data_IF_923936020848
#
_entry.id   IF_923936020848
#
_cell.length_a   1.000
_cell.length_b   1.000
_cell.length_c   1.000
_cell.angle_alpha   90.00
_cell.angle_beta   90.00
_cell.angle_gamma   90.00
#
_symmetry.space_group_name_H-M   'P 1'
#
loop_
_entity.id
_entity.type
_entity.pdbx_description
1 polymer ?
#
# COMPACT_ATOMS: atom_id res chain seq x y z
N UNK A 1 46.76 31.04 29.61
CA UNK A 1 46.75 31.28 28.88
C UNK A 1 46.82 29.84 28.00
N UNK A 2 45.50 29.44 27.84
CA UNK A 2 44.95 28.38 27.20
C UNK A 2 43.28 28.49 27.18
N UNK A 3 42.44 29.49 26.66
CA UNK A 3 41.11 29.41 26.74
C UNK A 3 40.12 29.68 25.24
N UNK A 4 41.44 30.14 24.30
CA UNK A 4 40.87 30.47 22.29
C UNK A 4 40.93 29.31 21.40
N UNK A 5 41.52 28.38 22.19
CA UNK A 5 40.95 27.29 20.93
C UNK A 5 39.83 26.30 21.01
N UNK A 6 39.37 26.39 21.90
CA UNK A 6 37.80 25.62 22.45
C UNK A 6 36.56 26.45 22.39
N UNK A 7 36.91 27.50 21.78
CA UNK A 7 35.16 28.02 21.86
C UNK A 7 35.49 28.34 20.51
N UNK A 8 36.71 28.03 19.20
CA UNK A 8 36.40 28.11 18.13
C UNK A 8 35.96 26.67 17.03
N UNK A 9 36.42 25.32 18.31
CA UNK A 9 35.38 24.16 18.08
C UNK A 9 34.30 23.81 18.14
N UNK A 10 33.64 24.71 19.43
CA UNK A 10 32.48 24.44 19.13
C UNK A 10 31.09 25.23 18.06
N UNK A 11 32.32 26.66 17.80
CA UNK A 11 31.48 27.22 17.11
C UNK A 11 31.31 26.63 15.61
N UNK A 12 32.88 26.15 15.43
CA UNK A 12 32.30 25.44 14.21
C UNK A 12 31.33 24.20 13.60
N UNK A 13 32.01 23.43 15.30
CA UNK A 13 30.57 22.31 15.46
C UNK A 13 29.26 22.40 14.74
N UNK A 14 28.83 23.32 15.47
CA UNK A 14 27.55 24.15 15.74
C UNK A 14 27.14 24.96 14.25
N UNK A 15 28.22 25.33 13.82
CA UNK A 15 27.74 25.67 12.13
C UNK A 15 27.87 24.61 11.05
N UNK A 16 28.35 23.33 11.40
CA UNK A 16 28.43 22.34 10.49
C UNK A 16 27.07 21.63 10.67
N UNK A 17 26.55 21.38 12.30
CA UNK A 17 25.11 21.32 12.30
C UNK A 17 24.33 22.04 11.87
N UNK A 18 23.92 23.03 12.22
CA UNK A 18 23.13 24.13 11.63
C UNK A 18 23.11 24.06 10.02
N UNK A 19 24.33 23.79 9.01
CA UNK A 19 24.49 23.67 7.74
C UNK A 19 23.47 22.73 7.57
N UNK A 20 24.25 21.18 8.10
CA UNK A 20 23.52 20.23 7.98
C UNK A 20 22.19 19.86 7.70
N UNK A 21 21.37 20.60 9.42
CA UNK A 21 19.72 20.91 9.07
C UNK A 21 19.43 21.33 7.96
N UNK A 22 19.69 22.39 7.54
CA UNK A 22 19.18 23.44 6.47
C UNK A 22 19.50 22.00 5.16
N UNK A 23 20.33 21.27 4.48
CA UNK A 23 20.68 20.50 3.94
C UNK A 23 19.65 19.41 3.76
N UNK A 24 19.12 18.91 5.33
CA UNK A 24 18.31 17.95 5.66
C UNK A 24 16.72 18.68 4.89
N UNK A 25 16.42 19.62 5.52
CA UNK A 25 15.35 20.35 5.14
C UNK A 25 15.15 20.49 3.67
N UNK A 26 16.25 20.98 2.75
CA UNK A 26 15.79 21.19 1.28
C UNK A 26 16.02 19.18 0.54
N UNK A 27 16.61 18.27 1.06
CA UNK A 27 16.56 17.38 0.58
C UNK A 27 15.14 16.69 1.09
N UNK A 28 14.13 17.10 1.88
CA UNK A 28 12.65 17.02 1.94
C UNK A 28 12.23 17.11 1.22
N UNK A 29 12.39 18.33 0.82
CA UNK A 29 11.80 18.57 -0.30
C UNK A 29 11.64 18.26 -1.90
N UNK A 30 13.03 17.70 -2.03
CA UNK A 30 12.87 17.25 -3.22
C UNK A 30 12.76 15.72 -3.04
N UNK A 31 12.80 15.05 -2.19
CA UNK A 31 12.11 13.36 -2.32
C UNK A 31 10.64 13.06 -1.77
N UNK A 32 10.08 12.11 -2.40
CA UNK A 32 8.96 11.60 -1.78
C UNK A 32 8.85 9.99 -1.61
N UNK A 33 10.25 9.30 -2.51
CA UNK A 33 10.11 8.42 -1.37
C UNK A 33 11.12 8.14 -0.46
N UNK A 34 10.80 7.46 0.79
CA UNK A 34 11.95 7.80 2.20
C UNK A 34 12.90 7.18 2.23
N UNK A 35 12.90 5.68 0.77
CA UNK A 35 14.13 4.82 1.08
C UNK A 35 15.16 6.04 0.18
N UNK A 36 14.84 6.54 -0.97
CA UNK A 36 15.36 7.68 -1.80
C UNK A 36 16.22 8.70 -0.68
N UNK A 37 15.01 9.64 0.20
CA UNK A 37 15.40 10.33 1.39
C UNK A 37 16.47 10.13 2.14
N UNK A 38 16.29 9.13 2.63
CA UNK A 38 17.45 8.47 3.61
C UNK A 38 18.53 7.96 2.96
N UNK A 39 18.85 7.28 2.16
CA UNK A 39 20.15 7.47 1.15
C UNK A 39 21.13 8.27 0.51
N UNK A 40 20.01 9.77 0.90
CA UNK A 40 20.58 11.23 0.13
C UNK A 40 20.73 11.80 2.18
N UNK A 41 19.96 11.19 2.90
CA UNK A 41 20.70 11.79 4.21
C UNK A 41 21.46 10.85 4.61
N UNK A 42 21.75 10.02 4.93
CA UNK A 42 22.95 9.30 5.87
C UNK A 42 24.37 9.54 5.34
N UNK A 43 25.11 10.20 3.95
CA UNK A 43 25.89 10.53 3.87
C UNK A 43 25.82 11.74 4.35
N UNK A 44 25.02 12.65 4.59
CA UNK A 44 25.07 13.97 5.06
C UNK A 44 25.37 13.88 7.05
N UNK A 45 24.43 13.21 7.46
CA UNK A 45 24.57 12.89 8.41
C UNK A 45 25.81 12.31 8.89
N UNK A 46 26.72 11.67 8.26
CA UNK A 46 27.91 11.15 8.66
C UNK A 46 29.38 11.84 8.62
N UNK A 47 28.88 13.16 8.25
CA UNK A 47 29.54 14.59 8.19
C UNK A 47 29.88 14.99 9.52
N UNK A 48 28.73 14.58 10.27
CA UNK A 48 28.76 15.56 11.76
C UNK A 48 28.46 14.46 12.92
N UNK A 49 27.63 13.15 12.73
CA UNK A 49 27.88 12.08 13.40
C UNK A 49 28.26 10.53 12.83
N UNK A 50 28.91 9.95 13.91
CA UNK A 50 29.11 9.05 13.54
C UNK A 50 28.43 7.82 14.33
N UNK A 51 28.19 6.91 12.89
CA UNK A 51 26.62 5.84 12.79
C UNK A 51 27.00 4.86 12.18
N UNK A 52 26.71 3.07 12.72
CA UNK A 52 26.71 2.10 11.11
C UNK A 52 26.09 1.84 10.83
N UNK A 53 24.25 2.33 11.38
CA UNK A 53 23.21 2.24 10.58
C UNK A 53 22.59 3.20 11.34
N UNK A 54 21.48 3.83 10.23
CA UNK A 54 19.77 4.50 10.99
C UNK A 54 18.88 3.45 10.47
N UNK A 55 17.65 3.66 11.20
CA UNK A 55 16.61 3.00 10.95
C UNK A 55 15.42 3.72 11.40
N UNK A 56 14.93 4.48 10.16
CA UNK A 56 13.06 4.77 10.69
C UNK A 56 12.20 3.26 11.03
N UNK A 57 11.82 3.46 11.89
CA UNK A 57 10.42 3.04 12.67
C UNK A 57 9.33 3.19 12.57
N UNK A 58 8.18 2.91 12.21
CA UNK A 58 6.94 3.97 12.23
C UNK A 58 6.11 2.67 12.89
N UNK A 59 5.28 3.64 14.07
CA UNK A 59 3.95 2.97 14.63
C UNK A 59 2.82 2.77 13.35
N UNK A 60 2.26 1.39 13.10
CA UNK A 60 1.37 0.98 12.50
C UNK A 60 0.16 1.02 13.67
N UNK A 61 -0.92 1.61 13.45
CA UNK A 61 -1.94 2.07 14.18
C UNK A 61 -2.91 0.72 14.05
N UNK A 62 -2.94 -0.32 13.11
CA UNK A 62 -4.27 -1.28 13.18
C UNK A 62 -3.63 -2.09 12.99
N UNK A 63 -2.68 -2.47 13.76
CA UNK A 63 -2.04 -4.03 14.21
C UNK A 63 -1.07 -3.45 15.93
N UNK A 64 -1.17 -2.26 16.07
CA UNK A 64 -0.32 -1.92 17.19
C UNK A 64 1.37 -2.16 16.97
N UNK A 65 1.96 -2.27 15.79
CA UNK A 65 3.47 -2.46 15.81
C UNK A 65 4.06 -1.42 15.62
N UNK A 66 5.70 -1.82 15.86
CA UNK A 66 6.43 -0.98 15.07
C UNK A 66 6.90 -1.70 14.18
N UNK A 67 7.46 -0.76 13.07
CA UNK A 67 7.61 -1.28 11.41
C UNK A 67 9.13 -0.45 11.03
N UNK A 68 10.01 -1.56 10.94
CA UNK A 68 10.91 -0.83 10.53
C UNK A 68 10.97 -0.54 9.15
N UNK A 69 10.34 0.85 8.51
CA UNK A 69 10.10 1.41 7.19
C UNK A 69 11.59 1.47 6.36
N UNK A 70 12.90 2.20 7.00
CA UNK A 70 13.94 2.06 6.55
C UNK A 70 14.96 2.26 6.80
N UNK A 71 15.72 0.96 6.71
CA UNK A 71 16.96 0.71 7.15
C UNK A 71 18.39 1.03 6.43
N UNK A 72 18.69 1.87 6.36
CA UNK A 72 20.42 2.03 5.71
C UNK A 72 21.51 2.04 6.77
N UNK A 73 22.60 0.99 6.26
CA UNK A 73 23.69 0.64 6.70
C UNK A 73 24.32 0.36 5.79
N UNK A 74 25.71 0.32 6.13
CA UNK A 74 27.29 -0.40 5.15
C UNK A 74 26.98 -1.74 4.68
N UNK A 75 26.82 -2.99 5.85
CA UNK A 75 26.54 -4.29 6.18
C UNK A 75 25.13 -4.78 5.44
N UNK A 76 25.23 -5.59 4.10
CA UNK A 76 24.05 -5.66 3.15
C UNK A 76 22.99 -7.08 3.87
N UNK A 77 24.26 -7.93 5.41
CA UNK A 77 23.36 -9.22 6.06
C UNK A 77 22.45 -8.18 6.94
N UNK A 78 22.98 -6.94 7.26
CA UNK A 78 22.25 -5.98 8.87
C UNK A 78 20.91 -6.09 8.06
N UNK A 79 19.68 -7.10 8.60
CA UNK A 79 18.14 -7.08 8.05
C UNK A 79 17.46 -7.25 9.37
N UNK A 80 16.64 -6.27 9.70
CA UNK A 80 15.69 -6.36 11.23
C UNK A 80 14.74 -8.03 10.60
N UNK A 81 14.72 -8.47 11.60
CA UNK A 81 14.70 -10.09 11.39
C UNK A 81 13.18 -10.26 10.34
N UNK A 82 12.25 -9.78 11.38
CA UNK A 82 10.77 -9.31 10.72
C UNK A 82 10.28 -8.72 10.10
N UNK A 83 10.80 -7.18 10.07
CA UNK A 83 10.38 -5.90 9.89
C UNK A 83 9.82 -5.38 10.53
N UNK A 84 9.47 -6.02 11.46
CA UNK A 84 8.22 -5.77 12.51
C UNK A 84 8.75 -5.69 13.84
N UNK A 85 8.86 -4.88 14.27
CA UNK A 85 8.92 -4.75 16.12
C UNK A 85 7.45 -4.80 16.86
N UNK A 86 7.88 -5.49 18.45
CA UNK A 86 6.54 -5.48 19.30
C UNK A 86 6.88 -3.56 20.15
N UNK A 87 6.07 -3.48 20.46
CA UNK A 87 6.02 -2.32 21.27
C UNK A 87 6.86 -2.40 22.71
N UNK A 88 7.35 -3.53 22.87
CA UNK A 88 8.09 -4.06 24.14
C UNK A 88 9.58 -3.67 23.78
N UNK A 89 9.70 -3.15 22.45
CA UNK A 89 11.05 -2.52 22.02
C UNK A 89 11.55 -0.99 21.79
N UNK A 90 13.03 -0.80 22.12
CA UNK A 90 13.54 0.66 22.11
C UNK A 90 12.06 1.65 21.50
N UNK A 91 12.13 1.81 20.02
CA UNK A 91 11.33 2.36 19.49
C UNK A 91 10.05 2.31 20.00
N UNK A 92 9.22 1.37 20.35
CA UNK A 92 7.98 1.01 20.66
C UNK A 92 7.94 2.45 22.38
N UNK A 93 9.00 1.96 22.83
CA UNK A 93 8.97 2.89 23.90
C UNK A 93 9.35 3.96 24.01
N UNK A 94 10.43 4.63 22.98
CA UNK A 94 10.62 5.86 22.43
C UNK A 94 9.18 6.82 22.14
N UNK A 95 8.18 6.24 21.22
CA UNK A 95 7.32 6.27 20.41
C UNK A 95 6.42 6.33 21.43
N UNK A 96 6.41 6.03 22.62
CA UNK A 96 5.13 5.89 23.81
C UNK A 96 5.10 7.22 24.89
N UNK A 97 6.76 7.13 25.27
CA UNK A 97 7.18 8.33 26.34
C UNK A 97 7.69 9.68 25.95
N UNK A 98 7.78 9.36 24.10
CA UNK A 98 8.31 10.87 23.57
C UNK A 98 9.49 11.13 24.17
N UNK A 99 10.46 10.67 24.80
CA UNK A 99 11.84 10.73 25.40
C UNK A 99 12.82 9.83 24.75
N UNK A 100 13.77 10.72 24.10
CA UNK A 100 15.28 10.05 23.85
C UNK A 100 15.45 8.68 24.76
N UNK A 101 15.83 7.84 23.79
CA UNK A 101 16.49 6.41 24.48
C UNK A 101 18.04 6.27 24.49
N UNK A 102 19.13 6.37 25.16
CA UNK A 102 20.73 6.93 24.38
C UNK A 102 20.96 5.12 26.06
N UNK A 103 22.32 4.43 24.69
CA UNK A 103 22.76 3.42 25.53
C UNK A 103 24.02 3.80 24.74
N UNK A 104 25.04 4.35 26.12
CA UNK A 104 26.51 3.71 25.64
C UNK A 104 27.21 2.56 25.82
N UNK A 105 27.05 1.78 26.60
CA UNK A 105 27.48 0.70 26.26
C UNK A 105 26.00 -0.59 26.31
N UNK A 106 25.75 -1.24 25.35
CA UNK A 106 24.39 -2.24 25.10
C UNK A 106 24.82 -3.58 25.59
N UNK A 107 26.42 -4.05 25.81
CA UNK A 107 26.08 -5.17 26.80
C UNK A 107 25.48 -4.91 28.32
N UNK A 108 25.75 -3.34 28.58
CA UNK A 108 25.22 -3.43 30.47
C UNK A 108 23.66 -3.22 30.52
N UNK A 109 23.18 -2.67 29.10
CA UNK A 109 21.48 -2.74 28.86
C UNK A 109 20.74 -3.92 28.90
N UNK A 110 20.00 -4.11 30.24
CA UNK A 110 18.93 -4.81 30.58
C UNK A 110 17.19 -4.62 30.38
N UNK A 111 17.08 -3.17 29.47
CA UNK A 111 16.05 -2.49 29.20
C UNK A 111 15.37 -3.82 28.18
N UNK A 112 16.00 -4.17 27.25
CA UNK A 112 14.96 -4.67 25.98
C UNK A 112 16.27 -5.73 25.91
N UNK A 113 16.53 -7.35 26.49
CA UNK A 113 17.35 -8.13 26.21
C UNK A 113 17.59 -8.61 25.02
N UNK A 114 16.44 -8.93 24.24
CA UNK A 114 16.55 -9.34 22.83
C UNK A 114 16.98 -8.48 21.87
N UNK A 115 16.62 -7.34 21.80
CA UNK A 115 17.39 -6.44 21.04
C UNK A 115 18.61 -6.17 20.96
N UNK A 116 19.04 -5.75 22.57
CA UNK A 116 20.74 -5.90 22.79
C UNK A 116 21.03 -6.99 22.27
N UNK A 117 20.64 -8.17 22.53
CA UNK A 117 21.38 -9.61 21.88
C UNK A 117 21.58 -9.17 20.31
N UNK A 118 20.57 -9.27 19.96
CA UNK A 118 20.39 -8.54 18.55
C UNK A 118 21.39 -7.77 17.70
N UNK A 119 21.38 -6.54 18.73
CA UNK A 119 22.51 -5.47 18.33
C UNK A 119 24.13 -6.08 18.37
N UNK A 120 24.49 -6.85 19.89
CA UNK A 120 25.40 -7.21 20.23
C UNK A 120 25.75 -7.88 19.51
N UNK A 121 25.05 -8.95 18.68
CA UNK A 121 25.43 -10.15 17.55
C UNK A 121 25.93 -9.34 16.69
N UNK A 122 25.77 -8.37 16.50
CA UNK A 122 26.22 -7.64 14.81
C UNK A 122 27.26 -6.20 15.65
N UNK A 123 27.79 -6.37 16.58
CA UNK A 123 28.60 -5.88 16.62
C UNK A 123 28.65 -4.21 16.76
N UNK A 124 27.47 -4.13 17.76
CA UNK A 124 26.59 -2.46 18.19
C UNK A 124 26.98 -2.34 19.36
N UNK A 125 27.21 -1.50 19.82
CA UNK A 125 27.72 -1.06 21.16
C UNK A 125 26.92 -0.21 21.90
N UNK A 126 26.34 1.27 20.84
CA UNK A 126 26.05 2.53 21.13
C UNK A 126 24.39 2.61 20.77
N UNK A 127 23.51 3.17 21.30
CA UNK A 127 22.37 3.32 20.41
C UNK A 127 21.76 4.57 20.73
N UNK A 128 21.46 5.16 20.01
CA UNK A 128 20.39 6.38 20.27
C UNK A 128 18.97 6.49 19.70
N UNK A 129 17.95 6.02 20.44
CA UNK A 129 16.78 6.67 19.73
C UNK A 129 15.92 7.61 20.19
N UNK A 130 15.48 8.35 18.76
CA UNK A 130 14.64 9.76 19.37
C UNK A 130 13.29 9.44 18.27
N UNK A 131 12.46 10.28 19.42
CA UNK A 131 11.01 9.83 18.96
C UNK A 131 11.04 10.78 17.18
N UNK A 132 9.96 10.19 16.49
CA UNK A 132 9.50 10.88 14.96
C UNK A 132 8.29 11.46 15.22
N UNK A 133 8.52 12.37 15.70
CA UNK A 133 6.77 13.50 15.97
C UNK A 133 6.71 14.64 15.30
N UNK A 134 5.56 15.04 14.80
CA UNK A 134 4.91 16.36 14.00
C UNK A 134 4.20 16.83 15.17
N UNK A 135 4.14 17.86 15.27
CA UNK A 135 3.02 18.71 15.91
C UNK A 135 1.75 17.82 15.82
N UNK A 136 1.38 17.33 15.08
CA UNK A 136 0.08 16.61 14.93
C UNK A 136 -0.38 15.00 14.86
N UNK A 137 1.02 14.59 14.79
CA UNK A 137 0.73 12.86 15.34
C UNK A 137 2.53 12.70 15.71
N UNK A 138 2.07 11.27 16.51
CA UNK A 138 3.07 10.27 17.13
C UNK A 138 3.61 9.36 15.76
N UNK A 139 4.29 9.82 14.51
CA UNK A 139 4.94 8.35 13.40
C UNK A 139 5.47 7.49 14.26
N UNK A 140 6.10 7.54 14.94
CA UNK A 140 7.74 6.54 15.27
C UNK A 140 8.79 6.66 15.69
N UNK A 141 9.75 6.29 15.55
CA UNK A 141 11.37 6.38 16.57
C UNK A 141 12.42 6.42 15.44
N UNK A 142 13.32 6.94 15.35
CA UNK A 142 14.67 6.86 14.48
C UNK A 142 15.64 6.48 15.20
N UNK A 143 16.29 5.70 15.09
CA UNK A 143 17.44 4.78 15.84
C UNK A 143 18.39 5.08 14.55
N UNK A 144 19.65 5.43 15.69
CA UNK A 144 21.35 5.11 15.10
C UNK A 144 21.83 4.22 16.01
N UNK A 145 22.56 3.42 15.56
CA UNK A 145 23.56 2.25 16.28
C UNK A 145 24.99 2.69 15.68
N UNK A 146 25.53 2.61 16.41
CA UNK A 146 27.50 2.47 16.34
C UNK A 146 28.07 1.51 17.29
N UNK A 147 28.90 0.60 16.50
CA UNK A 147 30.18 0.26 17.07
C UNK A 147 30.90 0.37 17.98
N UNK A 148 30.86 1.67 18.04
CA UNK A 148 31.74 2.61 18.93
C UNK A 148 31.08 2.50 20.59
N UNK A 149 31.48 2.37 21.93
CA UNK A 149 30.86 2.41 23.00
C UNK A 149 30.81 4.32 23.45
N UNK A 150 29.81 4.81 24.13
CA UNK A 150 29.68 6.12 24.02
C UNK A 150 29.77 6.96 22.72
N UNK A 151 29.00 6.77 21.81
CA UNK A 151 29.81 7.42 20.48
C UNK A 151 28.85 8.60 20.20
N UNK A 152 27.65 8.49 21.32
CA UNK A 152 26.78 9.82 21.26
C UNK A 152 26.63 10.75 22.26
N UNK A 153 27.07 12.12 22.81
CA UNK A 153 26.86 13.11 23.72
C UNK A 153 25.59 13.41 23.70
N UNK A 154 25.65 14.25 24.89
CA UNK A 154 24.23 15.51 24.95
C UNK A 154 23.56 16.04 23.74
N UNK A 155 24.98 16.85 23.45
CA UNK A 155 24.96 17.77 22.09
C UNK A 155 24.14 17.22 20.61
N UNK A 156 24.92 15.70 20.37
CA UNK A 156 24.71 14.78 19.57
C UNK A 156 23.22 14.29 19.62
N UNK A 157 22.72 14.06 20.67
CA UNK A 157 21.32 13.55 20.66
C UNK A 157 20.57 15.03 20.03
N UNK A 158 20.54 16.02 21.05
CA UNK A 158 19.35 17.32 20.66
C UNK A 158 19.81 17.29 19.02
N UNK A 159 20.99 17.38 18.52
CA UNK A 159 21.01 17.05 17.21
C UNK A 159 20.13 16.76 16.41
N UNK A 160 20.24 15.12 16.87
CA UNK A 160 19.42 13.88 16.01
C UNK A 160 18.13 13.92 16.40
N UNK A 161 17.25 14.93 17.65
CA UNK A 161 16.55 15.29 17.85
C UNK A 161 15.92 16.26 16.92
N UNK A 162 16.44 17.16 16.58
CA UNK A 162 16.45 18.25 15.31
C UNK A 162 16.01 17.68 14.00
N UNK A 163 17.10 16.35 13.72
CA UNK A 163 16.70 16.01 12.56
C UNK A 163 15.67 14.93 12.62
N UNK A 164 15.12 14.59 13.45
CA UNK A 164 14.30 13.58 13.65
C UNK A 164 13.03 14.43 13.39
N UNK A 165 12.48 15.39 14.20
CA UNK A 165 11.79 16.55 13.51
C UNK A 165 11.48 17.01 12.03
N UNK A 166 12.88 17.31 11.19
CA UNK A 166 12.60 17.37 9.97
C UNK A 166 11.97 15.93 9.03
N UNK A 167 12.77 14.97 9.81
CA UNK A 167 12.63 13.56 8.96
C UNK A 167 10.55 13.56 9.45
N UNK A 168 10.42 13.60 10.40
CA UNK A 168 9.39 13.34 10.73
C UNK A 168 8.28 13.93 9.76
N UNK A 169 8.54 15.25 9.29
CA UNK A 169 7.80 16.36 8.61
C UNK A 169 7.77 15.90 7.10
N UNK A 170 8.77 15.29 6.92
CA UNK A 170 9.08 14.24 5.36
C UNK A 170 7.95 13.00 5.25
N UNK A 171 8.30 11.97 6.51
CA UNK A 171 7.23 11.23 6.66
C UNK A 171 5.80 11.50 6.90
N UNK A 172 5.46 12.73 6.98
CA UNK A 172 4.03 12.81 7.50
C UNK A 172 3.52 13.11 6.29
N UNK A 173 4.45 13.98 5.53
CA UNK A 173 4.33 14.21 3.68
C UNK A 173 4.07 13.45 3.18
N UNK A 174 4.90 12.51 3.15
CA UNK A 174 5.02 11.19 2.19
C UNK A 174 3.90 10.17 2.15
N UNK A 175 3.56 10.19 3.89
CA UNK A 175 2.14 8.78 4.27
C UNK A 175 0.71 9.92 3.52
N UNK A 176 0.86 11.75 4.05
CA UNK A 176 -0.29 12.10 3.35
C UNK A 176 -0.67 12.43 1.90
N UNK A 177 0.69 12.45 1.15
CA UNK A 177 0.29 12.01 0.04
C UNK A 177 -0.25 10.73 -0.31
N UNK A 178 0.32 9.70 -0.16
CA UNK A 178 0.22 8.22 -0.40
C UNK A 178 -1.26 7.99 -0.02
N UNK A 179 -1.92 8.64 1.13
CA UNK A 179 -3.23 8.21 0.93
C UNK A 179 -3.93 9.10 0.59
N UNK A 180 -3.84 10.79 0.32
CA UNK A 180 -4.74 11.09 -1.10
C UNK A 180 -4.87 10.64 -1.98
N UNK A 181 -3.60 10.13 -2.21
CA UNK A 181 -3.67 9.41 -3.96
C UNK A 181 -4.83 7.94 -3.87
N UNK A 182 -4.49 7.14 -2.94
CA UNK A 182 -5.06 5.94 -2.88
C UNK A 182 -6.73 6.94 -2.44
N UNK A 183 -7.49 7.91 -1.98
CA UNK A 183 -8.59 7.94 -1.89
C UNK A 183 -9.02 8.66 -3.01
N UNK A 184 -8.06 9.24 -3.95
CA UNK A 184 -8.42 9.92 -4.70
C UNK A 184 -8.80 8.40 -6.20
N UNK A 185 -7.80 7.79 -6.23
CA UNK A 185 -7.93 6.45 -7.17
C UNK A 185 -9.38 5.97 -6.46
N UNK A 186 -9.90 5.28 -5.54
CA UNK A 186 -11.31 4.70 -5.03
C UNK A 186 -12.02 6.21 -5.37
N UNK A 187 -12.35 7.35 -5.14
CA UNK A 187 -13.36 7.98 -5.39
C UNK A 187 -13.49 8.28 -7.05
N UNK A 188 -12.45 7.93 -7.87
CA UNK A 188 -12.56 7.95 -9.11
C UNK A 188 -13.32 6.91 -9.61
N UNK A 189 -13.03 5.47 -9.10
CA UNK A 189 -13.89 4.01 -9.43
C UNK A 189 -14.89 4.26 -9.06
N UNK A 190 -15.84 4.98 -7.66
CA UNK A 190 -16.75 5.06 -7.62
C UNK A 190 -17.65 5.69 -8.36
N UNK A 191 -17.06 7.16 -8.88
CA UNK A 191 -18.10 7.74 -9.65
C UNK A 191 -18.19 7.64 -10.97
N UNK A 192 -16.70 6.60 -11.41
CA UNK A 192 -16.98 5.58 -12.75
C UNK A 192 -18.19 4.87 -12.68
N UNK A 193 -18.27 3.80 -11.25
CA UNK A 193 -19.26 3.13 -11.05
C UNK A 193 -20.61 3.85 -10.71
N UNK A 194 -20.80 4.63 -10.33
CA UNK A 194 -21.99 5.79 -10.30
C UNK A 194 -22.12 6.29 -11.40
N UNK A 195 -21.39 6.43 -12.55
CA UNK A 195 -21.77 7.42 -14.08
C UNK A 195 -22.32 5.80 -14.78
N UNK A 196 -21.74 4.61 -14.83
CA UNK A 196 -22.31 3.52 -15.54
C UNK A 196 -23.91 3.16 -15.40
N UNK A 197 -24.31 3.21 -13.69
CA UNK A 197 -25.33 2.90 -13.60
C UNK A 197 -25.76 3.77 -13.67
N UNK A 198 -25.72 4.97 -13.78
CA UNK A 198 -27.01 6.13 -14.09
C UNK A 198 -27.11 5.71 -15.81
N UNK A 199 -26.28 6.08 -16.63
CA UNK A 199 -26.53 5.75 -18.19
C UNK A 199 -26.68 4.28 -18.11
N UNK A 200 -27.04 3.02 -17.99
CA UNK A 200 -27.53 2.14 -17.91
C UNK A 200 -28.90 2.62 -17.24
N UNK A 201 -29.68 2.75 -16.29
CA UNK A 201 -31.02 3.45 -15.98
C UNK A 201 -31.29 3.95 -16.72
N UNK A 202 -30.99 5.60 -17.35
CA UNK A 202 -31.67 6.28 -19.07
C UNK A 202 -31.80 5.54 -19.92
N UNK A 203 -30.47 4.71 -20.38
CA UNK A 203 -31.52 3.34 -21.14
C UNK A 203 -32.69 2.49 -21.08
N UNK A 204 -32.69 2.32 -20.13
CA UNK A 204 -33.39 1.02 -19.40
C UNK A 204 -34.79 2.02 -19.42
N UNK A 205 -35.04 3.47 -19.18
CA UNK A 205 -36.03 4.56 -19.00
C UNK A 205 -36.64 4.84 -20.64
N UNK A 206 -35.41 4.85 -21.70
CA UNK A 206 -35.43 5.98 -22.27
C UNK A 206 -35.59 4.35 -23.40
N UNK A 207 -35.49 3.15 -23.75
CA UNK A 207 -35.31 2.47 -24.65
C UNK A 207 -36.37 1.51 -24.71
N UNK A 208 -37.37 0.86 -25.36
CA UNK A 208 -38.39 0.13 -25.67
C UNK A 208 -38.08 -0.76 -26.42
N UNK A 209 -37.09 -1.10 -27.24
CA UNK A 209 -36.57 -2.18 -28.20
C UNK A 209 -35.74 -2.70 -27.25
N UNK A 210 -35.81 -4.11 -26.95
CA UNK A 210 -34.82 -4.92 -26.18
C UNK A 210 -33.44 -5.22 -26.63
N UNK A 211 -33.66 -5.12 -28.21
CA UNK A 211 -32.18 -5.12 -29.04
C UNK A 211 -31.83 -3.72 -28.67
N UNK A 212 -32.20 -3.32 -28.75
CA UNK A 212 -31.45 -1.23 -28.56
C UNK A 212 -31.07 -0.98 -27.54
N UNK A 213 -32.14 -2.05 -26.45
CA UNK A 213 -31.40 -1.51 -24.97
C UNK A 213 -30.28 -2.41 -24.29
N UNK A 214 -30.59 -3.86 -25.08
CA UNK A 214 -29.05 -4.40 -24.78
C UNK A 214 -27.49 -3.81 -25.28
N UNK A 215 -28.05 -3.31 -26.36
CA UNK A 215 -26.63 -2.83 -27.12
C UNK A 215 -25.92 -1.92 -26.25
N UNK A 216 -27.02 -0.46 -26.02
CA UNK A 216 -26.56 0.59 -25.26
C UNK A 216 -25.81 0.51 -23.87
N UNK A 217 -26.55 -0.73 -23.58
CA UNK A 217 -25.83 -1.07 -21.80
C UNK A 217 -24.70 -2.01 -21.93
N UNK A 218 -24.72 -2.84 -23.04
CA UNK A 218 -23.60 -3.34 -23.25
C UNK A 218 -22.47 -2.66 -23.81
N UNK A 219 -22.26 -1.58 -24.64
CA UNK A 219 -21.25 -0.67 -24.81
C UNK A 219 -21.11 0.19 -23.80
N UNK A 220 -22.42 0.34 -22.86
CA UNK A 220 -22.00 1.41 -21.20
C UNK A 220 -21.09 0.32 -20.82
N UNK A 221 -21.66 -1.14 -19.98
CA UNK A 221 -20.56 -1.75 -19.51
C UNK A 221 -19.45 -2.21 -20.26
N UNK A 222 -19.14 -2.36 -21.06
CA UNK A 222 -17.68 -2.39 -21.61
C UNK A 222 -16.54 -1.66 -21.02
N UNK A 223 -16.78 -0.57 -20.74
CA UNK A 223 -15.71 0.71 -20.54
C UNK A 223 -15.48 -0.02 -18.70
N UNK A 224 -16.02 -0.53 -18.26
CA UNK A 224 -15.62 -0.91 -16.83
C UNK A 224 -15.32 -2.45 -16.95
N UNK A 225 -16.70 -3.36 -17.51
CA UNK A 225 -16.18 -4.95 -17.78
C UNK A 225 -16.67 -5.17 -18.61
N UNK A 226 -15.06 -5.31 -19.22
CA UNK A 226 -14.37 -6.28 -20.62
C UNK A 226 -15.67 -7.16 -20.61
N UNK A 227 -16.00 -7.54 -21.81
CA UNK A 227 -16.95 -8.68 -22.33
C UNK A 227 -17.24 -8.33 -23.55
N UNK A 228 -16.91 -9.91 -23.92
CA UNK A 228 -16.71 -10.25 -25.61
C UNK A 228 -18.27 -10.89 -26.05
N UNK A 229 -19.36 -10.94 -24.97
CA UNK A 229 -20.75 -11.32 -25.06
C UNK A 229 -21.84 -10.69 -24.35
N UNK A 230 -22.74 -10.38 -24.54
CA UNK A 230 -23.45 -10.04 -23.52
C UNK A 230 -25.45 -10.61 -24.51
N UNK A 231 -26.13 -11.45 -23.83
CA UNK A 231 -27.25 -11.61 -24.35
C UNK A 231 -28.47 -11.47 -22.74
N UNK A 232 -29.80 -10.79 -23.84
CA UNK A 232 -31.03 -11.01 -22.62
C UNK A 232 -31.75 -12.09 -22.96
N UNK A 233 -31.92 -12.95 -22.01
CA UNK A 233 -33.13 -14.10 -22.21
C UNK A 233 -34.27 -14.21 -21.12
N UNK A 234 -35.58 -14.00 -22.26
CA UNK A 234 -36.79 -13.94 -21.20
C UNK A 234 -37.45 -15.24 -21.20
N UNK A 235 -38.04 -15.75 -19.86
CA UNK A 235 -38.78 -16.99 -19.65
C UNK A 235 -39.94 -16.57 -20.25
N UNK A 236 -40.29 -17.96 -21.02
CA UNK A 236 -42.16 -18.43 -21.36
C UNK A 236 -42.46 -19.03 -19.84
N UNK A 237 -43.33 -18.97 -19.67
CA UNK A 237 -43.96 -19.56 -18.96
C UNK A 237 -44.90 -21.11 -19.49
N UNK A 238 -45.19 -20.84 -20.52
CA UNK A 238 -46.16 -21.77 -21.52
C UNK A 238 -45.21 -22.96 -21.91
N UNK A 239 -43.97 -22.57 -22.44
CA UNK A 239 -43.54 -23.78 -23.50
C UNK A 239 -41.85 -24.33 -22.05
N UNK A 240 -41.97 -22.94 -20.71
CA UNK A 240 -41.09 -23.47 -19.86
C UNK A 240 -39.97 -23.21 -20.28
N UNK A 241 -39.32 -22.67 -21.18
CA UNK A 241 -37.85 -22.41 -21.64
C UNK A 241 -37.71 -21.06 -21.47
N UNK A 242 -36.24 -20.00 -22.27
CA UNK A 242 -35.49 -19.28 -22.15
C UNK A 242 -35.71 -19.06 -23.85
N UNK A 243 -35.90 -17.92 -23.99
CA UNK A 243 -35.51 -17.05 -25.39
C UNK A 243 -34.51 -16.22 -25.22
N UNK A 244 -33.11 -16.36 -26.20
CA UNK A 244 -32.84 -15.38 -26.22
C UNK A 244 -33.21 -14.09 -27.42
N UNK A 245 -33.68 -12.75 -26.45
CA UNK A 245 -34.32 -11.87 -27.23
C UNK A 245 -33.41 -10.60 -27.83
N UNK A 246 -32.27 -10.28 -27.22
CA UNK A 246 -31.12 -9.23 -27.74
C UNK A 246 -29.89 -10.09 -27.42
N UNK A 247 -28.70 -9.96 -28.28
CA UNK A 247 -27.63 -10.12 -28.52
C UNK A 247 -26.66 -9.56 -28.92
N UNK A 248 -25.57 -9.34 -27.74
CA UNK A 248 -24.65 -8.55 -28.18
C UNK A 248 -22.66 -9.17 -28.44
N UNK A 249 -23.11 -9.48 -29.44
CA UNK A 249 -21.80 -10.50 -29.63
C UNK A 249 -21.16 -9.85 -31.12
N UNK A 250 -20.11 -9.29 -31.41
CA UNK A 250 -19.29 -9.10 -32.34
C UNK A 250 -18.84 -9.79 -33.08
N UNK A 251 -18.05 -10.58 -32.65
CA UNK A 251 -17.78 -11.97 -32.92
C UNK A 251 -17.68 -13.11 -33.46
N UNK A 252 -19.22 -13.12 -33.04
CA UNK A 252 -20.25 -14.33 -33.21
C UNK A 252 -19.97 -15.44 -34.35
N UNK A 253 -19.97 -16.46 -34.33
CA UNK A 253 -19.56 -17.45 -35.50
C UNK A 253 -20.79 -18.07 -35.94
N UNK A 254 -21.78 -17.71 -35.38
CA UNK A 254 -23.29 -17.46 -35.35
C UNK A 254 -24.13 -19.00 -34.57
N UNK A 255 -23.45 -19.44 -33.53
CA UNK A 255 -23.86 -20.53 -33.02
C UNK A 255 -24.81 -20.20 -32.03
N UNK A 256 -24.75 -19.19 -31.34
CA UNK A 256 -25.72 -18.24 -30.54
C UNK A 256 -26.12 -17.22 -31.80
N UNK A 257 -27.69 -16.80 -31.19
CA UNK A 257 -28.98 -15.63 -32.31
C UNK A 257 -29.46 -15.92 -31.72
N UNK A 258 -30.39 -14.72 -31.95
CA UNK A 258 -31.38 -13.97 -31.44
C UNK A 258 -32.91 -15.30 -31.68
N UNK A 259 -33.43 -14.99 -30.83
CA UNK A 259 -34.44 -16.32 -31.20
C UNK A 259 -33.87 -17.80 -30.75
N UNK A 260 -33.42 -17.42 -30.77
CA UNK A 260 -33.07 -19.08 -29.72
C UNK A 260 -33.49 -19.49 -28.49
N UNK A 261 -34.19 -20.86 -28.30
CA UNK A 261 -34.83 -21.41 -27.31
C UNK A 261 -33.55 -22.45 -26.53
N UNK A 262 -33.89 -22.26 -25.48
CA UNK A 262 -32.75 -22.28 -24.54
C UNK A 262 -33.78 -23.10 -23.23
N UNK A 263 -33.10 -24.53 -22.67
CA UNK A 263 -33.89 -24.93 -21.67
C UNK A 263 -33.46 -24.15 -20.74
N UNK A 264 -34.47 -24.56 -19.48
CA UNK A 264 -34.11 -23.99 -17.97
C UNK A 264 -32.74 -24.89 -17.24
N UNK A 265 -33.50 -26.46 -16.93
CA UNK A 265 -32.19 -27.61 -17.08
C UNK A 265 -31.03 -27.68 -17.74
N UNK A 266 -29.82 -27.79 -16.95
CA UNK A 266 -29.18 -27.64 -17.20
C UNK A 266 -28.27 -27.17 -17.89
N UNK A 267 -28.51 -25.62 -17.91
CA UNK A 267 -27.87 -24.42 -18.18
C UNK A 267 -27.81 -23.32 -17.19
N UNK A 268 -26.73 -22.54 -17.84
CA UNK A 268 -26.40 -21.64 -16.37
C UNK A 268 -27.39 -20.47 -16.18
N UNK A 269 -27.74 -20.12 -17.59
CA UNK A 269 -28.83 -19.27 -17.48
C UNK A 269 -30.31 -19.68 -16.65
N UNK A 270 -30.95 -21.12 -16.80
CA UNK A 270 -31.69 -21.52 -15.79
C UNK A 270 -31.28 -21.50 -14.61
N UNK A 271 -29.91 -22.10 -14.12
CA UNK A 271 -29.77 -22.02 -12.95
C UNK A 271 -29.31 -20.26 -11.99
N UNK A 272 -29.30 -19.54 -12.82
CA UNK A 272 -29.56 -18.12 -12.40
C UNK A 272 -31.05 -17.89 -12.00
N UNK A 273 -31.69 -18.16 -12.83
CA UNK A 273 -33.48 -18.04 -13.08
C UNK A 273 -33.64 -18.47 -11.74
N UNK A 274 -33.55 -19.65 -11.41
CA UNK A 274 -33.66 -20.55 -10.37
C UNK A 274 -33.15 -20.04 -8.92
N UNK A 275 -32.35 -19.81 -8.93
CA UNK A 275 -31.47 -19.59 -7.72
C UNK A 275 -31.72 -18.13 -7.17
N UNK A 276 -31.85 -17.17 -8.45
CA UNK A 276 -32.14 -15.80 -7.98
C UNK A 276 -30.71 -15.14 -8.06
N UNK A 277 -29.46 -15.88 -8.21
CA UNK A 277 -28.28 -15.33 -7.78
C UNK A 277 -27.49 -14.91 -8.93
N UNK A 278 -26.66 -14.19 -9.24
CA UNK A 278 -25.36 -14.28 -10.18
C UNK A 278 -25.12 -15.33 -10.29
N UNK A 279 -24.19 -15.73 -11.56
CA UNK A 279 -24.08 -17.44 -11.48
C UNK A 279 -22.49 -17.01 -12.20
N UNK A 280 -21.46 -16.85 -11.39
CA UNK A 280 -20.06 -17.01 -12.22
C UNK A 280 -19.83 -18.18 -12.65
N UNK A 281 -18.80 -18.04 -13.91
CA UNK A 281 -18.74 -19.35 -14.95
C UNK A 281 -16.84 -19.76 -15.04
N UNK A 282 -16.37 -20.33 -14.68
CA UNK A 282 -14.62 -20.53 -14.96
C UNK A 282 -15.42 -21.69 -16.01
N UNK A 283 -14.39 -21.94 -16.98
CA UNK A 283 -13.96 -22.79 -18.20
C UNK A 283 -14.57 -23.98 -17.64
N UNK A 284 -14.10 -24.21 -16.81
CA UNK A 284 -13.91 -25.70 -16.07
C UNK A 284 -15.61 -25.68 -15.53
N UNK A 285 -16.38 -24.94 -15.10
CA UNK A 285 -17.65 -24.65 -14.53
C UNK A 285 -18.75 -24.88 -15.60
N UNK A 286 -18.02 -24.16 -16.99
CA UNK A 286 -18.95 -24.78 -18.02
C UNK A 286 -19.25 -25.70 -18.82
N UNK A 287 -18.01 -26.43 -19.09
CA UNK A 287 -18.12 -27.88 -19.21
C UNK A 287 -18.68 -28.38 -18.24
N UNK A 288 -19.12 -28.76 -17.00
CA UNK A 288 -19.48 -29.40 -16.33
C UNK A 288 -21.38 -29.75 -16.22
N UNK A 289 -21.88 -28.50 -17.69
CA UNK A 289 -23.43 -28.37 -18.08
C UNK A 289 -23.56 -29.59 -18.93
N UNK A 290 -24.31 -30.06 -18.81
CA UNK A 290 -24.53 -31.59 -19.92
C UNK A 290 -25.56 -30.70 -21.74
N UNK A 291 -25.48 -29.49 -21.20
CA UNK A 291 -26.97 -29.07 -22.45
C UNK A 291 -26.26 -28.86 -23.61
N UNK A 292 -26.57 -28.75 -24.95
CA UNK A 292 -26.59 -28.41 -26.31
C UNK A 292 -25.57 -27.26 -26.19
N UNK A 293 -26.72 -26.13 -25.49
CA UNK A 293 -26.43 -24.46 -25.33
C UNK A 293 -24.62 -24.24 -24.73
N UNK A 294 -24.18 -25.05 -24.33
CA UNK A 294 -22.99 -25.35 -23.51
C UNK A 294 -22.01 -25.18 -24.49
N UNK A 295 -22.22 -26.53 -25.60
CA UNK A 295 -21.14 -27.11 -26.53
C UNK A 295 -21.39 -25.56 -27.59
N UNK A 296 -22.47 -25.15 -27.58
CA UNK A 296 -22.40 -23.20 -28.84
C UNK A 296 -21.39 -22.42 -28.16
N UNK A 297 -21.12 -22.39 -26.96
CA UNK A 297 -21.04 -21.21 -26.03
C UNK A 297 -19.16 -21.27 -25.85
N UNK A 298 -19.05 -22.87 -25.83
CA UNK A 298 -17.70 -23.16 -26.22
C UNK A 298 -17.09 -23.27 -27.19
N UNK A 299 -17.92 -23.19 -28.35
CA UNK A 299 -17.66 -23.82 -29.79
C UNK A 299 -17.40 -21.83 -30.58
N UNK A 300 -18.51 -21.20 -29.69
CA UNK A 300 -18.22 -19.54 -29.95
C UNK A 300 -16.54 -19.25 -29.74
N UNK A 301 -15.91 -19.50 -28.77
CA UNK A 301 -15.00 -20.05 -28.06
C UNK A 301 -14.88 -19.29 -26.43
N UNK A 302 -16.08 -18.88 -26.01
CA UNK A 302 -16.32 -18.35 -24.78
C UNK A 302 -16.14 -19.29 -23.67
N UNK A 303 -15.47 -18.96 -22.60
CA UNK A 303 -14.58 -19.30 -21.70
C UNK A 303 -14.82 -19.35 -19.74
N UNK A 304 -15.64 -18.18 -20.06
CA UNK A 304 -16.09 -17.93 -18.52
C UNK A 304 -17.66 -16.45 -18.75
N UNK A 305 -18.35 -16.62 -18.05
CA UNK A 305 -19.14 -15.71 -17.98
C UNK A 305 -19.97 -15.24 -16.76
N UNK A 306 -20.73 -14.51 -16.77
CA UNK A 306 -21.30 -14.33 -15.21
C UNK A 306 -23.08 -14.31 -15.52
#
# INVERSE_FOLDING_TARGET
MNDRGFSGREANYLSRQYRTLLEVSESIVSHRDLTELFRDLAPRLHGVIDFDFINLILHESDRNVMVSNVLETPDPNYACPSGECPMETPGGWVWQTQQPWVVSAMEKDTRFPDVTRWLTDRGIKSLCVVPTTTALRRLGALAFGSSREGAYSQPDVEFLQQVAKQVALAVDNALNFERAQSIQQQLKEERDRLSLLLEVNNAVVSTLDLHELLNEVSASLRRLIRHEYASLSLYDPETQRLQIHALDFPASRGLLQEGLWVPVEGTPTGLALTSRQPIFLTRHDIEQFGSDIVRRILGEGLKAGC
#
